data_IF_970015097004
#
_entry.id   IF_970015097004
#
_cell.length_a   1.000
_cell.length_b   1.000
_cell.length_c   1.000
_cell.angle_alpha   90.00
_cell.angle_beta   90.00
_cell.angle_gamma   90.00
#
_symmetry.space_group_name_H-M   'P 1'
#
loop_
_entity.id
_entity.type
_entity.pdbx_description
1 polymer ?
#
# COMPACT_ATOMS: atom_id res chain seq x y z
N UNK A 1 17.57 10.02 5.09
CA UNK A 1 16.33 10.82 4.31
C UNK A 1 15.76 11.70 5.51
N UNK A 2 15.27 12.97 5.08
CA UNK A 2 14.77 14.02 5.89
C UNK A 2 13.20 13.72 6.53
N UNK A 3 13.17 13.52 8.27
CA UNK A 3 11.81 13.21 8.88
C UNK A 3 10.99 14.22 7.97
N UNK A 4 9.70 13.63 7.83
CA UNK A 4 8.56 13.93 7.21
C UNK A 4 7.34 13.74 8.56
N UNK A 5 7.33 15.02 8.88
CA UNK A 5 6.29 14.72 10.26
C UNK A 5 5.04 15.13 10.68
N UNK A 6 4.11 14.99 11.91
CA UNK A 6 2.53 15.73 11.46
C UNK A 6 2.77 17.27 11.37
N UNK A 7 3.25 17.92 11.69
CA UNK A 7 3.65 19.62 11.32
C UNK A 7 3.47 19.85 9.57
N UNK A 8 4.01 19.05 8.87
CA UNK A 8 4.58 19.03 7.68
C UNK A 8 3.58 18.42 7.25
N UNK A 9 2.95 17.23 7.35
CA UNK A 9 1.44 16.58 6.91
C UNK A 9 0.47 17.34 6.60
N UNK A 10 0.63 18.54 7.97
CA UNK A 10 -0.70 19.30 8.00
C UNK A 10 -1.06 20.43 7.54
N UNK A 11 0.63 20.97 6.78
CA UNK A 11 0.96 22.17 5.95
C UNK A 11 0.46 21.80 4.62
N UNK A 12 1.29 20.20 4.17
CA UNK A 12 0.68 20.02 2.60
C UNK A 12 -1.00 19.81 2.54
N UNK A 13 -1.85 19.17 3.35
CA UNK A 13 -2.71 19.09 3.50
C UNK A 13 -3.81 20.28 3.33
N UNK A 14 -3.20 21.18 3.89
CA UNK A 14 -3.75 22.84 4.07
C UNK A 14 -3.60 23.02 2.51
N UNK A 15 -2.19 23.13 2.00
CA UNK A 15 -2.27 23.62 0.50
C UNK A 15 -2.96 22.38 -0.58
N UNK A 16 -4.22 21.44 -0.14
CA UNK A 16 -4.59 20.70 -0.80
C UNK A 16 -3.90 19.86 -1.99
N UNK A 17 -2.72 19.78 -1.33
CA UNK A 17 -1.66 19.06 -2.26
C UNK A 17 -1.54 17.67 -2.06
N UNK A 18 -2.80 16.68 -2.12
CA UNK A 18 -2.97 15.59 -2.00
C UNK A 18 -2.10 14.45 -2.75
N UNK A 19 -1.59 14.73 -4.23
CA UNK A 19 -0.81 13.57 -4.73
C UNK A 19 0.39 13.44 -4.17
N UNK A 20 1.06 15.06 -3.80
CA UNK A 20 2.54 15.35 -2.98
C UNK A 20 2.42 14.60 -2.17
N UNK A 21 1.49 15.08 -0.79
CA UNK A 21 1.43 14.07 -0.07
C UNK A 21 1.35 12.33 -0.27
N UNK A 22 0.61 11.87 -1.02
CA UNK A 22 0.31 10.69 -1.27
C UNK A 22 2.02 9.85 -1.76
N UNK A 23 2.70 10.98 -2.29
CA UNK A 23 3.89 10.43 -2.83
C UNK A 23 4.92 10.37 -1.84
N UNK A 24 4.81 11.42 -1.12
CA UNK A 24 5.82 11.26 -0.21
C UNK A 24 5.79 9.78 0.94
N UNK A 25 4.72 9.35 1.63
CA UNK A 25 3.84 8.62 2.44
C UNK A 25 4.23 7.50 1.76
N UNK A 26 4.17 7.01 0.19
CA UNK A 26 4.17 6.17 -0.12
C UNK A 26 5.26 5.81 -0.67
N UNK A 27 5.74 6.34 -2.24
CA UNK A 27 6.82 5.51 -3.20
C UNK A 27 8.18 6.37 -2.77
N UNK A 28 8.17 7.71 -1.89
CA UNK A 28 9.25 8.41 -1.29
C UNK A 28 9.61 7.80 0.19
N UNK A 29 8.50 6.87 0.77
CA UNK A 29 8.85 6.39 1.93
C UNK A 29 8.96 5.05 2.16
N UNK A 30 7.63 4.11 1.97
CA UNK A 30 6.99 2.91 2.42
C UNK A 30 7.15 1.85 1.37
N UNK A 31 6.47 2.27 0.17
CA UNK A 31 6.17 1.35 -1.22
C UNK A 31 7.61 0.80 -1.56
N UNK A 32 8.11 -0.10 -1.32
CA UNK A 32 9.39 -0.73 -1.50
C UNK A 32 9.13 -1.28 -3.55
N UNK A 33 8.01 -1.81 -3.66
CA UNK A 33 7.48 -2.08 -5.04
C UNK A 33 7.00 -0.90 -6.12
N UNK A 34 6.62 0.36 -5.06
CA UNK A 34 6.00 1.60 -6.12
C UNK A 34 7.42 2.17 -6.45
N UNK A 35 8.86 2.13 -5.49
CA UNK A 35 9.71 2.82 -5.79
C UNK A 35 10.74 2.44 -6.22
N UNK A 36 11.00 1.12 -7.05
CA UNK A 36 11.69 0.40 -7.81
C UNK A 36 11.31 0.84 -9.43
N UNK A 37 9.34 0.74 -8.98
CA UNK A 37 8.88 1.15 -10.67
C UNK A 37 8.77 2.27 -11.11
N UNK A 38 9.21 3.25 -9.83
CA UNK A 38 9.39 4.78 -10.01
C UNK A 38 11.02 5.10 -10.61
N UNK A 39 11.94 4.33 -10.07
CA UNK A 39 12.98 4.72 -11.07
C UNK A 39 12.81 4.50 -11.76
N UNK A 40 12.69 3.34 -12.19
CA UNK A 40 12.19 2.69 -13.95
C UNK A 40 11.84 4.06 -14.34
N UNK A 41 10.65 4.27 -14.49
CA UNK A 41 9.79 5.58 -14.76
C UNK A 41 10.75 6.80 -15.24
N UNK A 42 11.45 7.29 -14.14
CA UNK A 42 12.19 8.24 -14.17
C UNK A 42 13.68 8.06 -15.30
N UNK A 43 13.88 6.85 -15.10
CA UNK A 43 14.66 6.07 -16.01
C UNK A 43 14.69 6.34 -17.61
N UNK A 44 13.23 5.88 -17.78
CA UNK A 44 12.27 5.97 -19.09
C UNK A 44 11.67 6.92 -19.44
N UNK A 45 11.68 8.21 -18.46
CA UNK A 45 10.97 9.35 -18.69
C UNK A 45 9.30 9.33 -18.74
N UNK A 46 8.51 8.12 -18.59
CA UNK A 46 7.45 7.91 -18.51
C UNK A 46 6.75 8.30 -17.25
N UNK A 47 5.76 8.14 -17.20
CA UNK A 47 4.53 8.58 -16.03
C UNK A 47 4.95 7.40 -14.91
N UNK A 48 4.67 7.85 -13.76
CA UNK A 48 4.88 7.66 -12.91
C UNK A 48 3.97 6.73 -12.07
N UNK A 49 3.90 5.16 -11.89
CA UNK A 49 2.61 4.55 -11.95
C UNK A 49 1.53 4.62 -10.58
N UNK A 50 0.69 4.46 -10.56
CA UNK A 50 0.08 4.84 -9.31
C UNK A 50 0.44 4.31 -8.14
N UNK A 51 0.73 5.04 -6.54
CA UNK A 51 1.28 4.44 -5.62
C UNK A 51 0.41 3.11 -4.99
N UNK A 52 1.09 2.10 -4.64
CA UNK A 52 0.05 1.37 -3.84
C UNK A 52 -0.23 1.14 -2.06
N UNK A 53 -0.46 0.03 -1.49
CA UNK A 53 -0.53 0.44 -0.13
C UNK A 53 0.77 0.37 0.99
N UNK A 54 1.12 1.12 1.86
CA UNK A 54 2.11 1.32 2.28
C UNK A 54 2.63 -0.03 2.80
N UNK A 55 3.88 -0.63 2.99
CA UNK A 55 4.03 -1.47 4.03
C UNK A 55 3.68 -1.49 5.31
N UNK A 56 4.08 -0.13 6.04
CA UNK A 56 3.40 0.64 7.50
C UNK A 56 1.80 -0.10 7.81
N UNK A 57 1.04 0.09 6.94
CA UNK A 57 -0.02 -0.06 6.92
C UNK A 57 -0.20 -1.42 7.05
N UNK A 58 0.31 -2.19 6.33
CA UNK A 58 0.08 -3.99 6.21
C UNK A 58 0.60 -4.36 7.50
N UNK A 59 2.03 -3.84 8.21
CA UNK A 59 2.32 -3.88 9.80
C UNK A 59 1.44 -3.80 10.66
N UNK A 60 0.68 -2.51 10.51
CA UNK A 60 -0.64 -2.02 11.96
C UNK A 60 -1.34 -2.70 11.56
N UNK A 61 -2.27 -3.28 10.43
CA UNK A 61 -2.64 -4.70 10.71
C UNK A 61 -2.51 -6.38 11.49
N UNK A 62 -0.93 -6.37 11.08
CA UNK A 62 -0.83 -7.42 11.78
C UNK A 62 -0.70 -7.18 13.22
N UNK A 63 -0.27 -6.28 13.62
CA UNK A 63 0.14 -5.72 14.82
C UNK A 63 -1.35 -5.41 15.95
N UNK A 64 -2.25 -5.13 15.05
CA UNK A 64 -3.84 -5.17 15.34
C UNK A 64 -4.14 -6.89 15.37
N UNK A 65 -4.00 -6.90 14.70
CA UNK A 65 -4.16 -8.81 14.20
C UNK A 65 -3.61 -9.50 15.67
N UNK A 66 -2.05 -8.96 16.23
CA UNK A 66 -1.53 -10.12 17.32
C UNK A 66 -2.39 -9.56 18.57
N UNK A 67 -3.03 -8.56 18.51
CA UNK A 67 -3.89 -8.24 19.90
C UNK A 67 -4.92 -9.01 19.96
N UNK A 68 -5.02 -9.63 18.87
CA UNK A 68 -6.78 -10.31 18.72
C UNK A 68 -7.61 -9.58 18.21
N UNK A 69 -7.27 -8.41 17.89
CA UNK A 69 -8.46 -7.59 16.77
C UNK A 69 -8.96 -8.12 15.28
N UNK A 70 -9.58 -8.70 14.59
CA UNK A 70 -10.23 -8.53 13.67
C UNK A 70 -10.11 -7.62 12.66
N UNK A 71 -9.25 -7.39 11.92
CA UNK A 71 -9.35 -5.95 10.91
C UNK A 71 -9.18 -6.26 9.56
N UNK A 72 -10.24 -6.46 8.74
CA UNK A 72 -10.97 -6.86 7.16
C UNK A 72 -10.79 -5.46 6.47
N UNK A 73 -10.08 -5.50 5.28
CA UNK A 73 -10.30 -4.49 4.39
C UNK A 73 -11.73 -4.59 3.63
N UNK A 74 -12.81 -4.09 3.97
CA UNK A 74 -14.31 -4.06 3.33
C UNK A 74 -14.21 -2.97 1.47
N UNK A 75 -15.12 -3.70 0.73
CA UNK A 75 -14.79 -3.02 -0.62
C UNK A 75 -16.23 -2.71 -0.02
N UNK A 76 -16.46 -1.48 -0.67
CA UNK A 76 -17.63 -0.49 -0.34
C UNK A 76 -18.43 -0.99 -1.91
N UNK A 77 -19.87 -1.58 -1.66
CA UNK A 77 -19.99 -2.57 -3.19
C UNK A 77 -20.66 -4.10 -2.99
N UNK A 78 -19.70 -4.69 -2.05
CA UNK A 78 -20.15 -6.05 -1.64
C UNK A 78 -20.40 -6.42 0.06
N UNK A 79 -21.81 -6.12 0.46
CA UNK A 79 -21.79 -6.80 1.73
C UNK A 79 -21.69 -8.15 2.17
N UNK A 80 -21.49 -8.43 3.83
CA UNK A 80 -20.92 -9.88 3.83
C UNK A 80 -20.71 -10.89 3.20
N UNK A 81 -19.89 -11.19 2.60
CA UNK A 81 -19.77 -12.31 2.23
C UNK A 81 -18.12 -13.18 1.93
N UNK A 82 -17.97 -14.24 2.69
CA UNK A 82 -17.07 -15.16 2.71
C UNK A 82 -15.86 -15.30 3.88
N UNK A 83 -15.72 -15.31 5.09
CA UNK A 83 -14.64 -16.55 5.70
C UNK A 83 -13.49 -16.90 4.28
N UNK A 84 -12.17 -16.28 5.03
CA UNK A 84 -10.98 -17.26 4.66
C UNK A 84 -10.45 -16.74 3.46
N UNK A 85 -9.45 -15.81 3.23
CA UNK A 85 -8.28 -15.75 2.35
C UNK A 85 -7.24 -16.89 2.51
N UNK A 86 -7.87 -18.19 3.44
CA UNK A 86 -6.88 -19.12 2.92
C UNK A 86 -7.18 -19.99 1.56
N UNK A 87 -6.86 -19.37 0.75
CA UNK A 87 -6.80 -20.66 -0.50
C UNK A 87 -6.22 -20.39 -1.72
N UNK A 88 -6.04 -19.21 -2.35
CA UNK A 88 -5.17 -18.93 -3.29
C UNK A 88 -3.57 -18.83 -3.28
N UNK A 89 -2.96 -19.41 -2.26
CA UNK A 89 -1.86 -20.25 -2.47
C UNK A 89 -1.64 -21.44 -3.45
N UNK A 90 -2.55 -22.73 -3.16
CA UNK A 90 -2.71 -23.66 -3.91
C UNK A 90 -2.60 -23.94 -5.13
N UNK A 91 -3.68 -23.12 -5.63
CA UNK A 91 -4.09 -22.72 -7.22
C UNK A 91 -2.74 -22.48 -8.11
N UNK A 92 -1.56 -21.86 -7.48
CA UNK A 92 -0.29 -21.49 -8.77
C UNK A 92 0.91 -22.42 -9.11
N UNK A 93 0.21 -23.52 -7.89
CA UNK A 93 1.92 -24.82 -7.54
C UNK A 93 1.05 -26.12 -8.99
N UNK A 94 -0.40 -26.16 -8.77
CA UNK A 94 -1.12 -27.47 -9.72
C UNK A 94 -1.01 -27.08 -11.16
N UNK A 95 -0.36 -25.77 -11.72
CA UNK A 95 -0.32 -25.33 -13.39
C UNK A 95 0.93 -25.59 -13.91
N UNK A 96 1.90 -25.48 -13.05
CA UNK A 96 3.54 -25.83 -13.66
C UNK A 96 3.76 -26.85 -13.92
N UNK A 97 2.33 -28.12 -13.29
CA UNK A 97 2.66 -29.71 -13.54
C UNK A 97 1.63 -30.13 -14.55
N UNK A 98 0.93 -29.28 -15.51
CA UNK A 98 0.37 -29.91 -16.55
C UNK A 98 1.03 -29.55 -18.32
#
# INVERSE_FOLDING_TARGET
GQRFGEMEVWAIEGYGAAYALQEFLTVKSDDVAGRTKMYEAIIKGETPAQPGVPESFKVLVKELQALGLNVELLRLGKGASTNGAKGKKEAKEAVKKG
#
